data_IF_053763803301
#
_entry.id   IF_053763803301
#
_cell.length_a   1.000
_cell.length_b   1.000
_cell.length_c   1.000
_cell.angle_alpha   90.00
_cell.angle_beta   90.00
_cell.angle_gamma   90.00
#
_symmetry.space_group_name_H-M   'P 1'
#
loop_
_entity.id
_entity.type
_entity.pdbx_description
1 polymer ?
#
# COMPACT_ATOMS: atom_id res chain seq x y z
N UNK A 1 2.10 -5.21 32.50
CA UNK A 1 3.52 -4.36 32.00
C UNK A 1 3.47 -4.02 30.27
N UNK A 2 4.21 -2.74 30.24
CA UNK A 2 4.25 -2.36 28.94
C UNK A 2 5.38 -2.88 28.45
N UNK A 3 5.04 -3.60 27.49
CA UNK A 3 6.85 -3.76 26.27
C UNK A 3 7.33 -2.49 25.59
N UNK A 4 8.09 -2.08 26.45
CA UNK A 4 8.75 -0.94 25.85
C UNK A 4 9.94 -1.46 24.56
N UNK A 5 9.68 -1.15 23.09
CA UNK A 5 10.49 -1.04 22.23
C UNK A 5 11.43 -0.07 22.14
N UNK A 6 11.47 0.89 23.75
CA UNK A 6 13.18 1.28 23.56
C UNK A 6 14.40 0.48 23.36
N UNK A 7 15.16 0.98 22.95
CA UNK A 7 16.77 0.74 22.59
C UNK A 7 17.31 0.45 24.20
N UNK A 8 17.69 -0.57 24.53
CA UNK A 8 18.44 -0.81 26.15
C UNK A 8 19.28 0.34 26.37
N UNK A 9 19.92 1.01 25.37
CA UNK A 9 21.00 1.84 25.69
C UNK A 9 20.08 3.26 26.47
N UNK A 10 18.77 3.60 25.68
CA UNK A 10 18.28 4.72 25.92
C UNK A 10 17.29 4.43 27.47
N UNK A 11 16.54 3.68 27.62
CA UNK A 11 16.40 2.75 28.81
C UNK A 11 17.28 3.54 30.12
N UNK A 12 18.95 2.69 30.02
CA UNK A 12 19.70 3.13 30.63
C UNK A 12 20.06 3.93 30.72
N UNK A 13 20.58 5.05 29.54
CA UNK A 13 20.69 6.37 29.97
C UNK A 13 19.29 7.11 30.81
N UNK A 14 18.27 6.74 30.32
CA UNK A 14 17.06 7.55 31.07
C UNK A 14 17.71 7.50 32.51
N UNK A 15 17.70 5.76 32.93
CA UNK A 15 17.52 5.45 34.36
C UNK A 15 18.75 6.40 35.06
N UNK A 16 20.27 6.41 34.83
CA UNK A 16 20.99 6.33 34.89
C UNK A 16 21.63 8.32 35.15
N UNK A 17 20.96 8.60 34.39
CA UNK A 17 21.22 10.22 34.05
C UNK A 17 20.28 10.82 34.92
N UNK A 18 19.52 10.34 36.01
CA UNK A 18 18.48 10.29 37.20
C UNK A 18 18.96 10.11 38.58
N UNK A 19 19.87 9.19 38.31
CA UNK A 19 20.52 8.89 39.80
C UNK A 19 22.21 8.93 39.75
N UNK A 20 22.44 9.42 40.96
CA UNK A 20 24.57 9.59 41.14
C UNK A 20 24.83 8.31 41.12
N UNK A 21 24.72 7.37 41.46
CA UNK A 21 25.25 6.11 41.42
C UNK A 21 24.94 5.41 39.34
N UNK A 22 24.53 5.91 39.09
CA UNK A 22 24.34 6.02 37.87
C UNK A 22 25.47 6.00 36.81
N UNK A 23 26.04 7.05 37.22
CA UNK A 23 27.53 7.16 36.64
C UNK A 23 28.78 6.33 37.06
N UNK A 24 28.33 5.14 38.07
CA UNK A 24 29.49 4.15 38.47
C UNK A 24 29.34 2.73 37.29
N UNK A 25 28.13 3.06 36.83
CA UNK A 25 28.01 1.47 35.89
C UNK A 25 28.00 2.18 34.10
N UNK A 26 28.51 1.23 33.72
CA UNK A 26 29.15 1.23 32.18
C UNK A 26 27.98 0.22 31.53
N UNK A 27 27.12 1.08 30.81
CA UNK A 27 25.92 -0.11 30.03
C UNK A 27 26.49 -1.03 29.17
N UNK A 28 27.65 -1.37 29.29
CA UNK A 28 28.07 -2.63 28.29
C UNK A 28 28.70 -3.80 29.26
N UNK A 29 28.51 -3.29 30.54
CA UNK A 29 28.02 -4.44 31.92
C UNK A 29 26.81 -4.71 32.05
N UNK A 30 26.06 -3.68 32.10
CA UNK A 30 24.21 -4.30 32.00
C UNK A 30 23.86 -4.52 30.97
N UNK A 31 24.24 -4.65 29.32
CA UNK A 31 23.41 -5.03 28.32
C UNK A 31 23.37 -6.61 28.42
N UNK A 32 23.42 -7.20 28.70
CA UNK A 32 23.33 -8.87 28.61
C UNK A 32 22.44 -9.10 29.75
N UNK A 33 22.36 -8.08 31.11
CA UNK A 33 21.19 -8.34 32.33
C UNK A 33 20.05 -7.88 31.98
N UNK A 34 20.47 -6.81 31.00
CA UNK A 34 19.21 -6.19 30.48
C UNK A 34 18.30 -6.93 29.52
N UNK A 35 19.38 -7.17 28.66
CA UNK A 35 18.58 -8.02 27.51
C UNK A 35 18.10 -9.17 28.03
N UNK A 36 18.45 -10.34 28.89
CA UNK A 36 17.79 -11.03 29.73
C UNK A 36 17.00 -10.99 30.55
N UNK A 37 16.31 -10.01 31.35
CA UNK A 37 15.25 -9.71 31.94
C UNK A 37 14.30 -9.08 30.94
N UNK A 38 14.86 -8.43 29.82
CA UNK A 38 13.70 -7.91 29.01
C UNK A 38 13.18 -9.14 27.93
N UNK A 39 14.01 -10.03 27.83
CA UNK A 39 13.82 -11.25 27.13
C UNK A 39 12.45 -11.78 27.95
N UNK A 40 12.67 -12.27 28.95
CA UNK A 40 11.70 -12.92 29.78
C UNK A 40 10.00 -12.61 29.81
N UNK A 41 10.06 -11.27 29.31
CA UNK A 41 8.78 -10.40 28.97
C UNK A 41 8.25 -10.42 27.26
N UNK A 42 9.23 -10.59 26.80
CA UNK A 42 9.18 -10.85 25.11
C UNK A 42 8.70 -12.69 24.97
N UNK A 43 6.78 -12.49 24.21
CA UNK A 43 6.54 -13.41 24.17
C UNK A 43 7.54 -14.21 22.51
N UNK A 44 7.46 -15.81 23.07
CA UNK A 44 8.36 -16.43 22.11
C UNK A 44 8.20 -15.92 20.51
N UNK A 45 9.13 -15.92 19.82
CA UNK A 45 8.91 -15.96 18.22
C UNK A 45 7.48 -17.00 17.55
N UNK A 46 6.73 -16.86 17.43
CA UNK A 46 5.51 -18.46 16.42
C UNK A 46 6.79 -18.87 15.52
N UNK A 47 6.89 -20.13 15.54
CA UNK A 47 7.76 -20.90 14.42
C UNK A 47 6.49 -21.27 13.45
N UNK A 48 5.21 -21.81 13.62
CA UNK A 48 4.39 -21.72 13.07
C UNK A 48 3.16 -21.03 12.31
N UNK A 49 2.37 -21.08 11.74
CA UNK A 49 1.01 -20.10 11.05
C UNK A 49 0.33 -20.67 12.73
N UNK A 50 -0.02 -21.74 12.97
CA UNK A 50 -0.88 -22.08 13.97
C UNK A 50 -0.68 -21.95 15.65
N UNK A 51 0.89 -21.71 16.18
CA UNK A 51 1.42 -20.57 16.88
C UNK A 51 1.12 -19.29 16.60
N UNK A 52 1.23 -18.62 15.61
CA UNK A 52 0.74 -17.17 15.28
C UNK A 52 -0.32 -16.57 15.92
N UNK A 53 -1.45 -17.55 15.35
CA UNK A 53 -2.86 -17.43 15.76
C UNK A 53 -3.16 -17.49 17.55
N UNK A 54 -2.18 -18.12 18.07
CA UNK A 54 -2.30 -18.38 19.49
C UNK A 54 -1.65 -17.08 20.06
N UNK A 55 -0.54 -17.11 19.71
CA UNK A 55 -0.23 -15.70 20.21
C UNK A 55 -0.88 -14.10 19.95
N UNK A 56 -1.46 -14.04 18.93
CA UNK A 56 -2.54 -13.30 18.49
C UNK A 56 -3.43 -13.36 19.32
N UNK A 57 -4.21 -14.04 19.66
CA UNK A 57 -5.18 -14.34 20.45
C UNK A 57 -4.60 -13.38 21.81
N UNK A 58 -3.61 -13.89 22.36
CA UNK A 58 -3.40 -13.17 23.38
C UNK A 58 -3.30 -11.85 23.73
N UNK A 59 -1.93 -11.25 22.40
CA UNK A 59 -1.35 -9.76 22.42
C UNK A 59 -1.75 -8.74 21.37
N UNK A 60 -2.94 -9.80 20.72
CA UNK A 60 -3.41 -8.98 19.32
C UNK A 60 -4.83 -7.92 19.87
N UNK A 61 -4.22 -7.04 20.85
CA UNK A 61 -5.28 -5.95 21.60
C UNK A 61 -4.05 -4.90 21.74
N UNK A 62 -5.28 -3.23 21.11
CA UNK A 62 -4.50 -2.43 21.02
C UNK A 62 -5.80 -1.09 21.94
N UNK A 63 -5.24 -1.20 23.26
CA UNK A 63 -5.91 -0.41 24.06
C UNK A 63 -7.22 -1.01 24.55
N UNK A 64 -6.96 -2.25 24.87
CA UNK A 64 -8.24 -3.40 25.23
C UNK A 64 -9.32 -3.44 24.45
N UNK A 65 -8.78 -2.72 22.73
CA UNK A 65 -10.09 -3.37 21.96
C UNK A 65 -9.47 -4.32 21.05
N UNK A 66 -9.98 -5.19 20.40
CA UNK A 66 -9.34 -6.37 19.60
C UNK A 66 -8.89 -5.62 18.32
N UNK A 67 -7.45 -5.83 18.04
CA UNK A 67 -6.83 -5.34 17.06
C UNK A 67 -6.63 -6.41 16.04
N UNK A 68 -6.14 -7.86 16.12
CA UNK A 68 -6.23 -8.83 15.49
C UNK A 68 -7.75 -8.90 15.83
N UNK A 69 -8.37 -9.65 14.25
CA UNK A 69 -9.35 -10.01 13.70
C UNK A 69 -9.77 -11.38 13.43
N UNK A 70 -8.60 -11.94 12.67
CA UNK A 70 -8.82 -13.44 12.38
C UNK A 70 -7.51 -13.73 11.49
N UNK A 71 -7.09 -15.01 11.82
CA UNK A 71 -5.96 -15.63 10.86
C UNK A 71 -6.42 -17.14 10.16
N UNK A 72 -6.36 -16.77 8.87
CA UNK A 72 -6.55 -18.01 7.93
C UNK A 72 -6.05 -18.98 7.00
N UNK A 73 -5.35 -20.21 7.38
CA UNK A 73 -4.71 -21.51 7.13
C UNK A 73 -5.45 -21.70 5.94
N UNK A 74 -5.34 -21.66 4.78
CA UNK A 74 -6.26 -22.25 3.37
C UNK A 74 -4.90 -22.87 2.37
N UNK A 75 -5.82 -23.58 2.04
CA UNK A 75 -4.95 -24.22 0.45
C UNK A 75 -4.58 -23.23 -0.44
N UNK A 76 -4.89 -21.94 -0.55
CA UNK A 76 -4.88 -20.87 -1.36
C UNK A 76 -3.28 -20.22 -0.46
N UNK A 77 -3.11 -20.10 0.91
CA UNK A 77 -2.44 -19.52 1.50
C UNK A 77 -2.80 -19.28 2.92
N UNK A 78 -1.53 -18.10 3.35
CA UNK A 78 -2.14 -18.32 4.78
C UNK A 78 -2.38 -16.56 5.21
N UNK A 79 -3.26 -16.06 6.22
CA UNK A 79 -3.48 -14.79 6.04
C UNK A 79 -3.59 -14.66 7.39
N UNK A 80 -3.15 -13.24 8.07
CA UNK A 80 -3.41 -12.48 9.25
C UNK A 80 -4.57 -11.23 9.20
N UNK A 81 -5.45 -10.63 9.28
CA UNK A 81 -6.03 -9.62 9.72
C UNK A 81 -6.15 -8.85 10.82
N UNK A 82 -5.57 -7.17 10.46
CA UNK A 82 -5.08 -6.69 11.64
C UNK A 82 -6.35 -5.03 11.42
N UNK A 83 -7.37 -5.14 12.13
CA UNK A 83 -7.85 -3.55 11.95
C UNK A 83 -8.33 -3.30 13.78
N UNK A 84 -8.34 -1.67 14.09
CA UNK A 84 -8.96 -1.53 15.21
C UNK A 84 -10.59 -0.97 15.12
N UNK A 85 -11.40 -0.82 16.05
CA UNK A 85 -12.80 -0.13 15.84
C UNK A 85 -12.77 0.50 14.95
N UNK A 86 -12.26 1.82 15.24
CA UNK A 86 -12.18 2.77 14.62
C UNK A 86 -12.08 2.69 12.95
N UNK A 87 -11.06 1.66 12.73
CA UNK A 87 -11.00 1.36 11.05
C UNK A 87 -11.79 0.29 10.49
N UNK A 88 -12.16 -0.17 11.03
CA UNK A 88 -13.75 -0.89 10.74
C UNK A 88 -14.80 0.23 10.56
N UNK A 89 -15.34 0.70 11.49
CA UNK A 89 -16.37 2.25 11.57
C UNK A 89 -15.67 2.72 10.37
N UNK A 90 -14.94 3.03 9.78
CA UNK A 90 -14.40 4.29 9.16
C UNK A 90 -14.56 3.40 7.74
N UNK A 91 -14.46 1.85 7.12
CA UNK A 91 -14.53 1.41 6.30
C UNK A 91 -16.32 1.26 5.65
N UNK A 92 -17.52 0.74 6.63
CA UNK A 92 -18.27 0.90 5.80
C UNK A 92 -19.18 2.34 5.31
N UNK A 93 -18.19 3.51 5.72
CA UNK A 93 -18.55 4.52 5.10
C UNK A 93 -17.73 4.87 4.05
N UNK A 94 -16.71 3.98 3.89
CA UNK A 94 -15.65 4.47 2.33
C UNK A 94 -16.12 4.29 1.29
N UNK A 95 -16.56 5.33 0.83
CA UNK A 95 -16.94 5.12 -1.13
C UNK A 95 -15.74 4.87 -2.19
N UNK A 96 -14.39 5.19 -1.56
CA UNK A 96 -13.39 5.22 -2.19
C UNK A 96 -12.40 4.53 -2.06
N UNK A 97 -11.68 3.35 -1.99
CA UNK A 97 -10.81 2.36 -1.84
C UNK A 97 -9.96 2.55 -2.31
N UNK A 98 -8.68 2.92 -1.84
CA UNK A 98 -7.11 2.51 -2.61
C UNK A 98 -7.01 1.38 -2.22
N UNK A 99 -5.97 0.38 -2.94
CA UNK A 99 -5.77 -1.01 -2.02
C UNK A 99 -4.02 -0.99 -2.33
N UNK A 100 -3.19 -1.35 -2.02
CA UNK A 100 -1.60 -1.44 -2.55
C UNK A 100 -0.70 -2.26 -1.34
N UNK A 101 0.44 -3.16 -2.05
CA UNK A 101 0.80 -3.96 -1.07
C UNK A 101 2.46 -3.53 -0.86
N UNK A 102 2.91 -3.42 0.47
CA UNK A 102 4.57 -3.57 0.47
C UNK A 102 5.05 -4.62 1.13
N UNK A 103 6.23 -4.79 0.56
CA UNK A 103 6.99 -5.57 0.66
C UNK A 103 7.76 -5.58 2.29
N UNK A 104 8.93 -4.82 2.34
CA UNK A 104 9.62 -4.37 3.43
C UNK A 104 9.59 -3.67 4.76
N UNK A 105 8.11 -4.02 5.01
CA UNK A 105 7.46 -4.08 6.43
C UNK A 105 6.94 -4.98 6.62
N UNK A 106 7.25 -6.52 6.13
CA UNK A 106 6.76 -7.37 6.67
C UNK A 106 7.43 -8.33 7.57
N UNK A 107 7.16 -8.92 8.62
CA UNK A 107 8.18 -9.58 9.66
C UNK A 107 9.02 -10.61 8.78
N UNK A 108 10.57 -10.69 9.34
CA UNK A 108 11.62 -11.21 9.10
C UNK A 108 10.92 -12.64 9.42
N UNK A 109 10.53 -13.50 10.84
CA UNK A 109 9.69 -14.49 11.35
C UNK A 109 8.59 -14.38 11.90
N UNK A 110 7.96 -15.06 11.51
CA UNK A 110 7.60 -16.60 10.90
C UNK A 110 8.11 -16.03 9.20
N UNK A 111 8.75 -16.74 8.70
CA UNK A 111 10.05 -16.35 7.37
C UNK A 111 8.50 -16.28 5.83
N UNK A 112 6.93 -17.22 6.19
CA UNK A 112 6.11 -17.46 5.54
C UNK A 112 5.40 -16.38 4.59
N UNK A 113 5.32 -15.01 5.18
CA UNK A 113 4.66 -14.01 4.42
C UNK A 113 5.55 -13.33 3.02
N UNK A 114 4.71 -12.63 2.66
CA UNK A 114 5.14 -12.33 1.36
C UNK A 114 4.82 -11.04 1.04
N UNK A 115 3.57 -10.43 1.99
CA UNK A 115 3.56 -8.87 1.71
C UNK A 115 2.50 -8.20 2.84
N UNK A 116 2.52 -7.18 3.52
CA UNK A 116 1.64 -5.96 4.11
C UNK A 116 0.38 -5.78 2.67
N UNK A 117 -0.45 -6.47 2.70
CA UNK A 117 -1.69 -6.04 1.94
C UNK A 117 -2.30 -4.64 2.75
N UNK A 118 -2.42 -3.54 2.05
CA UNK A 118 -2.95 -2.27 2.92
C UNK A 118 -4.15 -1.92 2.16
N UNK A 119 -5.57 -1.61 3.16
CA UNK A 119 -6.65 -1.18 2.47
C UNK A 119 -7.23 -0.17 3.27
N UNK A 120 -7.18 1.58 2.07
CA UNK A 120 -7.06 2.76 2.55
C UNK A 120 -8.54 3.09 1.89
N UNK A 121 -8.74 4.11 2.96
CA UNK A 121 -10.08 5.09 2.90
C UNK A 121 -10.17 6.45 2.33
N UNK A 122 -10.40 7.05 1.67
CA UNK A 122 -10.85 8.23 1.35
C UNK A 122 -11.48 8.99 1.60
N UNK A 123 -10.93 9.81 3.00
CA UNK A 123 -11.82 10.53 3.55
C UNK A 123 -11.02 12.08 4.12
N UNK A 124 -11.65 13.34 4.17
CA UNK A 124 -11.06 14.61 4.21
C UNK A 124 -9.93 14.87 3.14
N UNK A 125 -9.97 14.33 1.72
CA UNK A 125 -8.91 14.57 0.76
C UNK A 125 -7.68 13.60 1.17
N UNK A 126 -7.60 12.78 2.23
CA UNK A 126 -6.68 11.95 2.56
C UNK A 126 -7.05 10.64 2.41
N UNK A 127 -5.78 9.69 2.77
CA UNK A 127 -6.08 8.37 2.41
C UNK A 127 -6.05 7.78 4.13
N UNK A 128 -6.69 6.92 4.75
CA UNK A 128 -6.57 6.63 5.80
C UNK A 128 -6.42 4.78 5.65
N UNK A 129 -5.88 4.54 6.26
CA UNK A 129 -5.44 2.85 6.74
C UNK A 129 -6.70 2.29 6.96
N UNK A 130 -7.61 1.77 6.65
CA UNK A 130 -8.93 0.55 7.25
C UNK A 130 -8.30 -0.30 7.91
N UNK A 131 -7.44 -1.21 6.92
CA UNK A 131 -7.65 -3.02 7.14
C UNK A 131 -5.44 -3.09 7.07
N UNK A 132 -5.42 -3.68 7.68
CA UNK A 132 -3.79 -4.27 7.05
C UNK A 132 -3.74 -6.34 7.02
N UNK A 133 -3.64 -6.50 5.77
CA UNK A 133 -3.72 -7.99 5.74
C UNK A 133 -2.27 -8.21 5.67
N UNK A 134 -1.77 -9.21 6.40
CA UNK A 134 -0.25 -10.07 6.32
C UNK A 134 -0.46 -11.42 5.82
N UNK A 135 0.12 -11.21 4.19
CA UNK A 135 -0.58 -12.67 3.59
C UNK A 135 0.56 -13.25 2.86
N UNK A 136 0.86 -14.69 2.78
CA UNK A 136 1.70 -15.47 2.41
C UNK A 136 2.13 -15.34 0.51
N UNK A 137 1.11 -15.19 -0.14
CA UNK A 137 1.25 -14.73 -1.56
C UNK A 137 0.43 -13.91 -2.30
N UNK A 138 0.04 -13.87 -3.21
CA UNK A 138 -0.48 -12.68 -4.39
C UNK A 138 -1.18 -13.54 -5.47
N UNK A 139 -1.73 -14.21 -5.29
CA UNK A 139 -3.12 -15.34 -6.02
C UNK A 139 -4.36 -14.87 -5.87
N UNK A 140 -4.83 -14.72 -6.82
CA UNK A 140 -6.45 -14.34 -7.19
C UNK A 140 -7.52 -15.42 -6.10
N UNK A 141 -7.20 -16.64 -5.42
CA UNK A 141 -7.44 -17.25 -4.53
C UNK A 141 -7.80 -16.58 -3.47
N UNK A 142 -6.29 -16.35 -2.91
CA UNK A 142 -6.67 -15.83 -1.69
C UNK A 142 -6.85 -14.30 -1.54
N UNK A 143 -7.04 -13.31 -2.73
CA UNK A 143 -7.09 -12.12 -2.09
C UNK A 143 -8.85 -12.69 -2.22
N UNK A 144 -9.74 -13.64 -3.04
CA UNK A 144 -10.69 -13.46 -3.34
C UNK A 144 -11.37 -14.19 -1.88
N UNK A 145 -10.79 -14.96 -0.83
CA UNK A 145 -10.58 -15.54 -0.12
C UNK A 145 -10.58 -14.12 0.89
N UNK A 146 -9.30 -13.47 1.27
CA UNK A 146 -9.42 -12.29 1.83
C UNK A 146 -10.53 -11.44 1.57
N UNK A 147 -11.07 -11.13 0.78
CA UNK A 147 -12.11 -10.21 1.00
C UNK A 147 -13.73 -11.06 0.96
N UNK A 148 -13.93 -12.56 0.84
CA UNK A 148 -15.17 -12.74 1.58
C UNK A 148 -15.03 -12.97 3.53
N UNK A 149 -13.58 -12.78 3.65
CA UNK A 149 -13.23 -12.67 5.89
C UNK A 149 -13.25 -11.59 5.61
N UNK A 150 -13.13 -9.99 4.69
CA UNK A 150 -13.80 -9.03 5.01
C UNK A 150 -15.08 -8.55 5.08
N UNK A 151 -15.73 -9.04 4.16
CA UNK A 151 -17.09 -8.87 4.24
C UNK A 151 -18.11 -9.97 5.61
N UNK A 152 -17.21 -10.63 5.98
CA UNK A 152 -17.71 -11.19 7.15
C UNK A 152 -17.83 -10.15 8.26
N UNK A 153 -16.06 -9.83 8.47
CA UNK A 153 -16.14 -8.48 9.33
C UNK A 153 -16.89 -6.99 9.40
N UNK A 154 -17.41 -7.39 8.51
CA UNK A 154 -17.66 -5.78 7.97
C UNK A 154 -18.55 -5.99 6.61
N UNK A 155 -19.90 -6.48 7.02
CA UNK A 155 -20.85 -6.97 5.68
C UNK A 155 -21.35 -5.63 4.78
N UNK A 156 -21.08 -4.48 5.39
CA UNK A 156 -21.52 -3.46 4.58
C UNK A 156 -20.39 -2.43 3.70
N UNK A 157 -19.25 -3.46 3.72
CA UNK A 157 -18.03 -2.99 2.93
C UNK A 157 -18.53 -3.42 1.81
N UNK A 158 -19.06 -1.96 0.79
CA UNK A 158 -19.38 -1.47 -0.55
C UNK A 158 -18.75 -0.70 -1.27
N UNK A 159 -17.80 -0.55 -1.27
CA UNK A 159 -17.39 1.04 -2.03
C UNK A 159 -17.33 0.78 -3.70
N UNK A 160 -17.91 2.09 -3.84
CA UNK A 160 -18.28 2.79 -4.63
C UNK A 160 -16.86 2.22 -6.08
N UNK A 161 -15.92 2.50 -5.61
CA UNK A 161 -14.64 2.36 -6.51
C UNK A 161 -13.43 2.05 -5.50
N UNK A 162 -13.09 1.19 -6.47
CA UNK A 162 -11.39 0.77 -5.78
C UNK A 162 -9.98 1.54 -7.29
N UNK A 163 -9.47 1.55 -6.18
CA UNK A 163 -7.78 2.22 -6.89
C UNK A 163 -7.15 1.10 -6.74
N UNK A 164 -6.60 0.82 -7.69
CA UNK A 164 -5.14 -0.16 -7.18
C UNK A 164 -4.13 -0.36 -8.13
N UNK A 165 -3.26 -1.10 -7.85
CA UNK A 165 -2.12 -1.24 -9.47
C UNK A 165 -2.96 -2.72 -10.52
N UNK A 166 -2.07 -2.36 -11.53
CA UNK A 166 -2.67 -3.29 -12.50
C UNK A 166 -2.30 -4.87 -12.28
N UNK A 167 -2.02 -5.14 -10.72
CA UNK A 167 -1.79 -7.15 -10.24
C UNK A 167 -3.06 -7.76 -11.01
N UNK A 168 -2.82 -8.56 -12.05
CA UNK A 168 -4.25 -9.11 -12.47
C UNK A 168 -4.50 -9.92 -11.25
N UNK A 169 -4.05 -10.54 -10.35
CA UNK A 169 -4.59 -11.36 -9.03
C UNK A 169 -5.53 -10.38 -8.85
N UNK A 170 -5.21 -9.44 -7.89
CA UNK A 170 -5.85 -8.42 -7.17
C UNK A 170 -7.08 -8.00 -7.92
N UNK A 171 -7.31 -7.48 -9.70
CA UNK A 171 -8.01 -7.34 -9.96
C UNK A 171 -9.19 -7.78 -10.23
N UNK A 172 -8.87 -9.25 -10.49
CA UNK A 172 -9.72 -10.35 -10.68
C UNK A 172 -10.26 -10.53 -9.59
N UNK A 173 -9.75 -10.69 -8.61
CA UNK A 173 -10.38 -10.84 -7.15
C UNK A 173 -11.57 -9.93 -6.84
N UNK A 174 -10.52 -8.60 -6.72
CA UNK A 174 -11.81 -7.69 -7.04
C UNK A 174 -12.88 -7.70 -7.41
N UNK A 175 -13.40 -8.03 -8.66
CA UNK A 175 -13.97 -8.23 -10.02
C UNK A 175 -15.20 -8.96 -9.79
N UNK A 176 -14.35 -10.10 -8.92
CA UNK A 176 -15.36 -11.31 -8.28
C UNK A 176 -16.51 -10.97 -6.98
N UNK A 177 -15.41 -9.85 -6.25
CA UNK A 177 -15.90 -10.12 -4.79
C UNK A 177 -16.88 -8.78 -4.93
N UNK A 178 -16.64 -7.73 -5.30
CA UNK A 178 -17.64 -6.75 -5.53
C UNK A 178 -17.94 -5.98 -7.13
N UNK A 179 -18.94 -6.79 -7.76
CA UNK A 179 -19.29 -7.06 -8.65
C UNK A 179 -20.36 -5.63 -8.88
N UNK A 180 -20.47 -4.41 -8.14
CA UNK A 180 -21.09 -3.39 -8.37
C UNK A 180 -20.01 -2.03 -7.97
N UNK A 181 -19.08 -2.49 -7.65
CA UNK A 181 -17.69 -1.28 -7.84
C UNK A 181 -16.90 -1.18 -8.99
N UNK A 182 -16.77 0.27 -9.38
CA UNK A 182 -15.62 0.55 -10.45
C UNK A 182 -14.27 0.30 -9.63
N UNK A 183 -13.40 -0.49 -11.00
CA UNK A 183 -12.48 -0.78 -10.37
C UNK A 183 -11.33 0.19 -11.35
N UNK A 184 -10.45 0.65 -10.97
CA UNK A 184 -10.08 2.21 -11.92
C UNK A 184 -8.13 1.52 -11.25
N UNK A 185 -7.46 0.85 -12.01
CA UNK A 185 -5.70 1.69 -12.28
C UNK A 185 -5.62 2.67 -11.83
N UNK A 186 -4.24 2.79 -11.14
CA UNK A 186 -3.02 3.91 -11.22
C UNK A 186 -2.78 4.56 -12.53
N UNK A 187 -3.15 5.63 -12.52
CA UNK A 187 -2.48 6.17 -13.98
C UNK A 187 -0.93 6.31 -14.05
N UNK A 188 -0.40 6.91 -12.80
CA UNK A 188 0.85 6.80 -12.83
C UNK A 188 1.58 5.54 -13.17
N UNK A 189 1.07 4.02 -12.35
CA UNK A 189 1.88 2.63 -13.04
C UNK A 189 1.54 2.80 -14.38
N UNK A 190 0.32 3.14 -15.43
CA UNK A 190 0.16 3.05 -16.51
C UNK A 190 1.59 3.58 -17.12
N UNK A 191 1.08 4.88 -16.78
CA UNK A 191 2.45 5.52 -17.41
C UNK A 191 4.34 5.25 -17.61
N UNK A 192 4.27 4.71 -16.28
CA UNK A 192 5.54 4.30 -16.23
C UNK A 192 5.50 2.91 -16.72
N UNK A 193 4.62 2.11 -17.01
CA UNK A 193 5.03 0.59 -17.34
C UNK A 193 5.24 0.66 -19.35
N UNK A 194 4.29 2.13 -19.82
CA UNK A 194 4.61 2.37 -21.18
C UNK A 194 5.92 2.94 -21.36
N UNK A 195 6.22 3.84 -20.24
CA UNK A 195 7.80 4.74 -19.93
C UNK A 195 8.99 3.13 -20.58
N UNK A 196 8.71 2.29 -19.29
CA UNK A 196 9.40 0.93 -19.32
C UNK A 196 9.59 -0.01 -20.52
N UNK A 197 8.48 0.24 -21.44
CA UNK A 197 8.08 -0.72 -22.25
C UNK A 197 9.23 0.27 -23.53
N UNK A 198 9.54 1.65 -23.61
CA UNK A 198 9.80 2.08 -24.83
C UNK A 198 11.38 2.15 -24.22
N UNK A 199 11.68 2.09 -22.87
CA UNK A 199 12.83 1.80 -22.87
C UNK A 199 13.75 0.72 -22.95
N UNK A 200 12.71 -0.63 -22.67
CA UNK A 200 13.26 -2.39 -23.20
C UNK A 200 13.46 -2.44 -24.54
N UNK A 201 12.39 -1.55 -25.32
CA UNK A 201 12.41 -1.32 -26.83
C UNK A 201 13.46 -0.76 -27.34
N UNK A 202 14.12 -0.39 -26.79
CA UNK A 202 15.44 0.09 -27.30
C UNK A 202 15.25 1.60 -27.70
N UNK A 203 13.98 2.37 -27.40
CA UNK A 203 13.68 3.74 -27.94
C UNK A 203 13.83 4.22 -27.14
N UNK A 204 14.80 4.58 -25.95
CA UNK A 204 14.93 5.88 -24.87
C UNK A 204 15.85 6.88 -25.69
N UNK A 205 16.54 6.84 -26.35
CA UNK A 205 17.43 7.43 -27.21
C UNK A 205 16.45 8.46 -28.01
N UNK A 206 15.12 7.60 -28.82
CA UNK A 206 14.50 8.11 -29.55
C UNK A 206 13.50 9.17 -28.67
N UNK A 207 12.55 8.55 -27.75
CA UNK A 207 12.12 9.17 -26.76
C UNK A 207 12.76 10.73 -26.19
N UNK A 208 14.04 10.84 -26.21
CA UNK A 208 14.75 11.46 -25.46
C UNK A 208 14.69 13.08 -26.60
N UNK A 209 15.24 12.36 -28.09
CA UNK A 209 15.32 13.36 -28.94
C UNK A 209 14.97 13.90 -29.78
N UNK A 210 13.36 12.83 -30.17
CA UNK A 210 12.18 13.61 -31.22
C UNK A 210 11.10 14.29 -30.86
N UNK A 211 10.87 15.36 -30.47
CA UNK A 211 10.05 15.67 -30.35
C UNK A 211 8.34 15.61 -30.28
N UNK A 212 8.52 14.68 -31.50
CA UNK A 212 7.67 14.16 -32.20
C UNK A 212 7.12 12.87 -31.73
N UNK A 213 8.13 12.11 -31.33
CA UNK A 213 7.83 10.96 -30.52
C UNK A 213 7.46 11.25 -28.92
N UNK A 214 7.96 12.06 -28.71
CA UNK A 214 7.71 12.83 -27.29
C UNK A 214 6.38 13.00 -27.58
N UNK A 215 5.64 13.74 -28.13
CA UNK A 215 4.45 14.27 -28.62
C UNK A 215 3.23 12.86 -28.41
N UNK A 216 3.52 11.99 -29.45
CA UNK A 216 3.20 10.36 -29.63
C UNK A 216 2.88 9.80 -28.12
N UNK A 217 4.25 9.84 -27.14
CA UNK A 217 4.41 9.31 -26.33
C UNK A 217 3.42 10.11 -25.29
N UNK A 218 3.69 11.07 -24.65
CA UNK A 218 2.47 11.65 -24.03
C UNK A 218 1.32 11.53 -24.30
N UNK A 219 0.46 11.55 -25.06
CA UNK A 219 -0.81 11.39 -25.92
C UNK A 219 -1.11 9.76 -25.47
N UNK A 220 -0.35 8.74 -25.81
CA UNK A 220 -0.05 7.21 -24.81
C UNK A 220 -0.76 7.55 -23.75
N UNK A 221 0.38 8.15 -22.78
CA UNK A 221 -0.18 8.59 -21.72
C UNK A 221 -1.36 8.87 -21.08
N UNK A 222 -1.94 9.75 -21.78
CA UNK A 222 -3.08 10.86 -21.34
C UNK A 222 -4.40 9.89 -22.00
N UNK A 223 -3.98 8.20 -22.48
CA UNK A 223 -5.47 7.65 -23.30
C UNK A 223 -6.35 7.73 -22.17
N UNK A 224 -5.62 7.51 -21.10
CA UNK A 224 -6.25 6.47 -19.69
C UNK A 224 -7.06 7.76 -19.00
N UNK A 225 -7.09 8.62 -18.94
CA UNK A 225 -7.65 10.72 -18.78
C UNK A 225 -8.85 10.41 -19.45
N UNK A 226 -8.82 9.87 -20.59
CA UNK A 226 -10.89 9.55 -21.38
C UNK A 226 -11.39 8.73 -20.88
N UNK A 227 -12.41 8.61 -21.12
CA UNK A 227 -13.85 8.32 -21.15
C UNK A 227 -13.60 6.47 -21.93
N UNK A 228 -13.71 5.22 -20.79
CA UNK A 228 -13.90 3.94 -21.54
C UNK A 228 -13.59 3.97 -23.39
N UNK A 229 -15.13 4.70 -23.42
CA UNK A 229 -15.33 4.30 -25.26
C UNK A 229 -14.14 4.97 -26.03
N UNK A 230 -14.07 6.05 -25.40
CA UNK A 230 -12.94 7.23 -26.31
C UNK A 230 -11.37 6.56 -26.40
N UNK A 231 -11.11 5.90 -25.46
CA UNK A 231 -9.44 4.96 -25.56
C UNK A 231 -9.55 4.59 -27.00
N UNK A 232 -10.13 3.73 -27.36
CA UNK A 232 -9.86 2.44 -28.52
C UNK A 232 -9.88 3.40 -29.95
N UNK A 233 -10.88 4.62 -30.34
CA UNK A 233 -10.93 5.84 -31.23
C UNK A 233 -9.55 6.59 -31.00
N UNK A 234 -8.65 7.35 -30.01
CA UNK A 234 -8.13 7.64 -29.60
C UNK A 234 -6.89 7.22 -30.16
N UNK A 235 -6.78 6.20 -29.51
CA UNK A 235 -4.92 4.86 -29.77
C UNK A 235 -4.81 4.75 -31.15
N UNK A 236 -6.73 4.32 -32.05
CA UNK A 236 -5.92 4.12 -33.32
C UNK A 236 -5.70 5.48 -34.03
N UNK A 237 -6.33 6.60 -33.30
CA UNK A 237 -5.88 7.68 -33.99
C UNK A 237 -4.60 8.29 -34.04
N UNK A 238 -4.48 7.95 -33.01
CA UNK A 238 -2.42 8.24 -32.51
C UNK A 238 -1.47 7.29 -33.54
N UNK A 239 -1.73 6.11 -33.15
CA UNK A 239 -1.47 5.31 -34.44
C UNK A 239 -1.13 5.67 -35.78
N UNK A 240 -2.10 5.51 -36.33
CA UNK A 240 -2.45 5.92 -37.50
C UNK A 240 -1.69 7.84 -37.53
N UNK A 241 -1.37 8.16 -37.10
CA UNK A 241 -0.39 9.58 -37.01
C UNK A 241 1.25 9.22 -36.98
N UNK A 242 1.14 8.02 -36.56
CA UNK A 242 2.37 7.29 -36.36
C UNK A 242 2.89 6.98 -37.16
N UNK A 243 2.29 6.42 -38.22
CA UNK A 243 2.82 5.71 -38.96
C UNK A 243 3.11 6.71 -40.30
N UNK A 244 2.96 7.88 -40.28
CA UNK A 244 3.63 9.01 -40.76
C UNK A 244 5.18 9.39 -40.90
N UNK A 245 5.69 8.88 -39.72
CA UNK A 245 7.12 8.77 -39.35
C UNK A 245 7.87 8.02 -39.46
N UNK A 246 9.13 8.15 -40.01
CA UNK A 246 10.13 6.86 -40.46
C UNK A 246 10.36 5.96 -39.36
N UNK A 247 9.97 6.49 -38.11
CA UNK A 247 10.48 5.88 -36.66
C UNK A 247 9.27 4.80 -36.26
N UNK A 248 8.18 4.62 -37.27
CA UNK A 248 7.21 3.74 -36.73
C UNK A 248 7.44 2.94 -36.55
N UNK A 249 8.02 1.76 -37.29
CA UNK A 249 8.84 0.54 -37.38
C UNK A 249 9.61 0.40 -36.17
N UNK A 250 10.59 0.99 -35.49
CA UNK A 250 10.78 0.82 -34.01
C UNK A 250 9.67 0.94 -33.27
N UNK A 251 8.62 1.34 -33.29
CA UNK A 251 7.65 1.64 -32.32
C UNK A 251 6.57 0.78 -32.26
N UNK A 252 6.61 -0.01 -33.67
CA UNK A 252 5.20 -0.91 -33.58
C UNK A 252 5.49 -1.72 -32.25
N UNK A 253 6.55 -2.50 -32.08
CA UNK A 253 5.89 -3.39 -30.64
C UNK A 253 5.20 -2.10 -29.76
N UNK A 254 5.73 -1.33 -29.06
CA UNK A 254 4.39 -0.48 -28.34
C UNK A 254 3.78 -0.32 -28.64
N UNK A 255 3.03 -0.06 -29.75
CA UNK A 255 1.47 0.15 -30.04
C UNK A 255 0.82 -1.31 -29.83
N UNK A 256 1.94 -2.64 -29.93
CA UNK A 256 1.37 -3.76 -30.07
C UNK A 256 1.04 -4.01 -28.67
N UNK A 257 1.78 -3.44 -27.74
CA UNK A 257 1.69 -3.87 -26.36
C UNK A 257 1.09 -2.94 -25.52
N UNK A 258 0.70 -1.77 -26.28
CA UNK A 258 -0.57 -1.23 -25.58
C UNK A 258 -1.78 -2.02 -25.80
N UNK A 259 -1.89 -2.31 -27.31
CA UNK A 259 -3.46 -2.54 -27.94
C UNK A 259 -3.75 -3.98 -27.00
N UNK A 260 -2.53 -5.34 -27.56
CA UNK A 260 -2.89 -6.35 -26.22
C UNK A 260 -2.78 -6.68 -24.77
N UNK A 261 -2.23 -5.84 -24.16
CA UNK A 261 -1.73 -5.75 -22.78
C UNK A 261 -3.32 -4.94 -22.09
N UNK A 262 -2.71 -3.62 -22.68
CA UNK A 262 -3.77 -2.33 -21.94
C UNK A 262 -4.90 -2.60 -22.50
N UNK A 263 -5.29 -2.46 -23.47
CA UNK A 263 -6.89 -2.50 -24.21
C UNK A 263 -7.57 -3.21 -23.83
N UNK A 264 -7.14 -4.83 -24.61
CA UNK A 264 -7.97 -5.99 -24.72
C UNK A 264 -7.69 -6.73 -23.72
N UNK A 265 -6.43 -7.08 -22.97
CA UNK A 265 -6.06 -7.75 -21.81
C UNK A 265 -6.98 -6.99 -19.96
N UNK A 266 -6.34 -5.98 -19.97
CA UNK A 266 -6.92 -5.10 -19.17
C UNK A 266 -8.65 -4.58 -19.09
N UNK A 267 -8.69 -3.69 -20.16
CA UNK A 267 -9.64 -3.28 -20.09
C UNK A 267 -9.77 -1.62 -20.18
N UNK A 268 -10.27 -0.87 -20.92
CA UNK A 268 -10.92 -0.18 -21.30
C UNK A 268 -11.42 0.58 -19.87
N UNK A 269 -12.18 0.37 -19.54
CA UNK A 269 -12.90 0.80 -18.22
C UNK A 269 -12.02 0.60 -16.46
N UNK A 270 -11.15 -0.42 -16.92
CA UNK A 270 -9.82 -0.59 -15.92
C UNK A 270 -8.74 0.68 -15.98
N UNK A 271 -8.31 1.05 -16.72
CA UNK A 271 -7.37 2.07 -17.09
C UNK A 271 -7.98 3.29 -17.07
N UNK A 272 -8.76 3.46 -17.83
CA UNK A 272 -9.65 4.75 -17.85
C UNK A 272 -9.75 5.51 -16.34
N UNK A 273 -9.16 6.37 -15.77
CA UNK A 273 -9.16 7.15 -14.38
C UNK A 273 -10.22 8.36 -14.85
N UNK A 274 -10.85 8.34 -15.88
CA UNK A 274 -11.97 9.77 -16.43
C UNK A 274 -12.80 9.61 -15.35
N UNK A 275 -13.33 11.27 -15.01
CA UNK A 275 -14.01 11.46 -13.93
C UNK A 275 -13.86 11.11 -12.59
N UNK A 276 -12.58 10.13 -12.44
CA UNK A 276 -12.15 10.00 -10.95
C UNK A 276 -11.64 11.24 -10.14
N UNK A 277 -11.69 11.46 -9.30
CA UNK A 277 -11.28 12.58 -8.09
C UNK A 277 -10.20 12.11 -7.41
N UNK A 278 -9.65 10.72 -7.86
CA UNK A 278 -7.96 10.19 -7.57
C UNK A 278 -7.93 9.63 -9.10
N UNK A 279 -6.71 10.49 -9.49
CA UNK A 279 -6.45 9.77 -10.91
C UNK A 279 -4.99 8.77 -10.37
N UNK A 280 -4.46 8.85 -9.19
CA UNK A 280 -3.41 8.38 -9.02
C UNK A 280 -3.71 7.72 -7.23
N UNK A 281 -2.99 6.49 -6.71
CA UNK A 281 -2.66 5.84 -5.87
C UNK A 281 -1.72 6.71 -4.79
N UNK A 282 -1.29 7.90 -5.14
CA UNK A 282 -0.04 8.27 -4.48
C UNK A 282 -0.28 8.69 -3.03
N UNK A 283 -1.75 9.23 -2.68
CA UNK A 283 -1.95 8.99 -1.18
C UNK A 283 -1.81 8.15 0.10
N UNK A 284 -1.33 6.45 -1.01
CA UNK A 284 -1.40 5.14 -0.90
C UNK A 284 0.37 4.98 -0.61
N UNK A 285 1.15 5.29 -1.32
CA UNK A 285 2.34 5.38 -1.40
C UNK A 285 2.96 6.02 -0.50
N UNK A 286 2.26 7.42 -0.19
CA UNK A 286 2.92 7.87 0.77
C UNK A 286 2.89 7.31 2.32
N UNK A 287 1.71 6.77 2.41
CA UNK A 287 1.14 5.96 3.59
C UNK A 287 2.16 4.51 3.95
N UNK A 288 2.63 3.84 2.36
CA UNK A 288 3.15 3.13 2.31
C UNK A 288 4.82 3.17 2.75
N UNK A 289 5.01 4.40 2.12
CA UNK A 289 6.62 5.28 2.67
C UNK A 289 6.56 5.25 4.14
N UNK A 290 5.44 5.91 4.55
CA UNK A 290 5.51 6.29 6.00
C UNK A 290 5.54 4.70 7.47
N UNK A 291 4.82 3.58 6.39
CA UNK A 291 4.59 2.33 7.62
C UNK A 291 6.07 2.06 7.23
N UNK A 292 6.71 2.43 6.33
CA UNK A 292 8.27 1.70 5.91
C UNK A 292 9.23 2.41 6.96
N UNK A 293 9.17 3.95 7.21
CA UNK A 293 9.51 4.31 8.26
C UNK A 293 9.08 3.98 9.64
N UNK A 294 8.26 3.87 9.68
CA UNK A 294 7.82 3.60 11.14
C UNK A 294 7.74 2.50 11.54
N UNK A 295 7.76 1.32 11.15
CA UNK A 295 7.68 -0.45 10.92
C UNK A 295 9.21 -0.55 11.10
N UNK A 296 9.82 0.11 10.06
CA UNK A 296 10.96 -0.70 9.63
C UNK A 296 11.28 -2.28 8.88
N UNK A 297 12.34 -2.14 8.63
CA UNK A 297 12.43 -3.12 7.30
C UNK A 297 13.02 -4.69 8.33
N UNK A 298 11.93 -5.42 7.72
CA UNK A 298 11.66 -6.65 8.41
C UNK A 298 12.06 -6.79 9.57
N UNK A 299 11.21 -6.40 10.40
CA UNK A 299 11.19 -6.32 11.78
C UNK A 299 11.14 -7.94 12.44
N UNK A 300 11.74 -8.42 13.49
CA UNK A 300 10.66 -9.52 14.13
C UNK A 300 9.13 -9.16 14.57
N UNK A 301 8.10 -10.24 14.59
CA UNK A 301 6.67 -10.05 14.66
C UNK A 301 6.49 -9.26 15.89
N UNK A 302 6.50 -9.83 16.94
CA UNK A 302 6.47 -8.18 18.06
C UNK A 302 6.83 -7.11 17.75
N UNK A 303 7.88 -7.04 16.97
CA UNK A 303 8.18 -5.16 16.52
C UNK A 303 7.46 -4.98 15.83
N UNK A 304 7.09 -5.62 14.74
CA UNK A 304 5.87 -5.59 13.75
C UNK A 304 4.70 -5.09 14.08
N UNK A 305 4.20 -5.92 15.05
CA UNK A 305 2.85 -5.79 15.60
C UNK A 305 2.83 -4.66 16.36
N UNK A 306 3.36 -4.28 17.63
CA UNK A 306 3.62 -2.94 18.53
C UNK A 306 4.01 -2.02 17.36
N UNK A 307 4.60 -1.51 16.79
CA UNK A 307 4.95 -0.56 15.65
C UNK A 307 3.39 -0.38 14.74
N UNK A 308 3.17 -1.47 14.31
CA UNK A 308 1.53 -1.70 13.10
C UNK A 308 0.85 -0.75 14.10
N UNK A 309 0.33 -1.18 15.38
CA UNK A 309 -0.19 -0.61 16.56
C UNK A 309 -0.41 0.92 17.17
N UNK A 310 1.06 0.84 16.97
CA UNK A 310 1.43 2.47 17.36
C UNK A 310 0.99 3.27 15.99
N UNK A 311 1.30 2.88 14.65
CA UNK A 311 0.72 3.50 13.91
C UNK A 311 -0.49 3.84 13.19
N UNK A 312 -1.09 3.17 13.42
CA UNK A 312 -2.72 2.62 13.50
C UNK A 312 -3.16 3.82 14.53
N UNK A 313 -2.28 3.67 15.96
CA UNK A 313 -3.42 4.80 16.70
C UNK A 313 -2.47 6.72 16.25
N UNK A 314 -1.81 6.32 15.58
CA UNK A 314 -0.89 7.79 15.20
C UNK A 314 -2.12 8.67 14.10
N UNK A 315 -2.25 7.18 13.23
CA UNK A 315 -3.58 7.39 11.80
C UNK A 315 -4.77 8.01 12.34
N UNK A 316 -5.07 7.17 12.91
CA UNK A 316 -6.53 7.53 14.02
C UNK A 316 -6.75 8.95 14.13
N UNK A 317 -5.48 9.83 15.13
CA UNK A 317 -5.42 10.42 15.79
C UNK A 317 -5.25 11.59 14.54
N UNK A 318 -4.69 11.89 13.66
CA UNK A 318 -4.84 12.23 12.44
C UNK A 318 -6.23 12.49 11.84
N UNK A 319 -6.78 10.98 11.15
CA UNK A 319 -8.28 11.29 10.99
C UNK A 319 -9.26 12.38 12.21
N UNK A 320 -9.33 12.19 13.34
CA UNK A 320 -9.56 12.78 14.16
C UNK A 320 -8.95 14.63 13.90
N UNK A 321 -8.19 14.87 13.79
CA UNK A 321 -7.86 16.33 13.83
C UNK A 321 -8.54 16.86 12.45
N UNK A 322 -8.20 15.71 11.06
CA UNK A 322 -8.99 15.79 10.29
C UNK A 322 -10.53 16.37 10.24
N UNK A 323 -11.17 15.68 10.89
CA UNK A 323 -12.32 15.60 11.25
C UNK A 323 -12.58 17.05 11.66
N UNK A 324 -11.96 17.35 12.40
CA UNK A 324 -12.03 18.88 13.63
C UNK A 324 -11.93 20.25 12.64
N UNK A 325 -11.67 19.95 11.76
CA UNK A 325 -11.04 20.66 10.86
C UNK A 325 -9.28 21.55 10.48
N UNK A 326 -8.36 20.24 11.37
CA UNK A 326 -7.22 20.82 12.06
C UNK A 326 -6.26 20.63 10.86
N UNK A 327 -4.86 21.10 10.59
CA UNK A 327 -4.35 20.57 9.99
C UNK A 327 -3.69 19.49 10.51
N UNK A 328 -3.15 18.84 9.73
CA UNK A 328 -1.82 17.26 9.72
C UNK A 328 -0.91 17.38 9.65
N UNK A 329 -0.29 18.49 8.70
CA UNK A 329 0.87 18.68 8.08
C UNK A 329 0.84 19.96 7.80
N UNK A 330 2.46 20.63 7.56
CA UNK A 330 2.72 21.89 7.75
C UNK A 330 2.01 22.30 6.24
N UNK A 331 1.75 23.72 5.77
CA UNK A 331 1.80 23.80 4.64
C UNK A 331 2.58 23.97 3.44
N UNK A 332 2.56 23.03 2.42
CA UNK A 332 3.53 23.32 1.13
C UNK A 332 3.72 24.76 1.04
N UNK A 333 5.23 24.81 0.58
CA UNK A 333 5.33 26.20 0.02
C UNK A 333 4.90 26.63 -1.08
N UNK A 334 4.20 27.34 -1.42
CA UNK A 334 3.80 28.01 -3.00
C UNK A 334 4.66 27.72 -4.25
N UNK A 335 5.91 27.76 -4.32
CA UNK A 335 6.57 27.28 -5.17
C UNK A 335 6.62 25.28 -5.37
N UNK A 336 6.05 24.81 -4.37
CA UNK A 336 6.24 23.54 -4.86
C UNK A 336 4.72 22.85 -5.56
N UNK A 337 3.58 23.82 -4.93
CA UNK A 337 1.90 23.62 -5.37
C UNK A 337 2.63 24.18 -7.20
N UNK A 338 3.22 25.36 -7.29
CA UNK A 338 3.08 25.15 -9.21
C UNK A 338 4.30 24.65 -9.81
N UNK A 339 4.65 23.51 -9.38
CA UNK A 339 5.46 22.63 -10.03
C UNK A 339 4.49 21.37 -10.16
N UNK A 340 3.46 21.06 -9.42
CA UNK A 340 2.89 20.40 -10.11
C UNK A 340 2.06 20.06 -10.83
N UNK A 341 1.89 21.39 -11.08
CA UNK A 341 0.69 21.95 -12.12
C UNK A 341 1.07 21.95 -13.68
N UNK A 342 2.45 21.90 -13.96
CA UNK A 342 3.65 21.64 -15.37
C UNK A 342 3.57 20.59 -15.64
N UNK A 343 2.53 18.93 -15.15
CA UNK A 343 3.51 18.05 -16.11
C UNK A 343 1.79 17.29 -16.14
#
# INVERSE_FOLDING_TARGET
MIYTEQPLRKIFDDITNNHESGKLVAFGKMEKTMFYHRSKYIPKLPKSFAELGELLSEIGDMGGHPFYRLSDCSMFGNFVIFASNLQLKLMNDAKIVSVDATFKVVPSRPKNFYQLFVICGKAYGHFHPLMYVLMTNKRTNLYTKIFEKIKQIVPDFEPDTFLCDFEFGLIKALKQSFVNSAIHGCWFHFTQAVLRRIGSDGNKNLYIKSPEFKSIAKRLFSLTLLPPTKIVPAFNRIKQECLKFPFYQLTEDLFTYIESFWINSVGCPTISVHGNSSRTNNGQEALNAKLKVKIGVHPNFIVFLGRLKAFTTSMGLDYERLKLNKQISRNKKRSTVEKIHCY
#
